data_IF_570136459298
#
_entry.id   IF_570136459298
#
_cell.length_a   1.000
_cell.length_b   1.000
_cell.length_c   1.000
_cell.angle_alpha   90.00
_cell.angle_beta   90.00
_cell.angle_gamma   90.00
#
_symmetry.space_group_name_H-M   'P 1'
#
loop_
_entity.id
_entity.type
_entity.pdbx_description
1 polymer ?
#
# COMPACT_ATOMS: atom_id res chain seq x y z
N UNK A 1 17.35 -9.75 21.58
CA UNK A 1 17.64 -10.03 20.88
C UNK A 1 18.30 -8.92 19.31
N UNK A 2 17.74 -9.12 18.77
CA UNK A 2 18.03 -8.06 17.94
C UNK A 2 18.90 -6.65 18.07
N UNK A 3 18.53 -5.56 19.12
CA UNK A 3 19.07 -4.23 19.49
C UNK A 3 20.21 -4.61 19.94
N UNK A 4 20.78 -5.85 20.83
CA UNK A 4 22.21 -6.09 20.99
C UNK A 4 23.30 -6.23 20.15
N UNK A 5 22.77 -8.19 20.02
CA UNK A 5 23.57 -8.59 18.74
C UNK A 5 23.54 -8.57 17.58
N UNK A 6 22.82 -7.35 17.11
CA UNK A 6 22.47 -6.85 15.62
C UNK A 6 22.62 -5.40 15.33
N UNK A 7 22.13 -4.32 16.41
CA UNK A 7 22.49 -2.35 16.47
C UNK A 7 24.11 -2.60 17.18
N UNK A 8 23.63 -3.07 18.52
CA UNK A 8 24.73 -2.93 19.50
C UNK A 8 26.43 -3.11 18.88
N UNK A 9 26.34 -4.62 18.43
CA UNK A 9 27.35 -5.26 17.38
C UNK A 9 27.72 -3.80 16.84
N UNK A 10 27.03 -3.76 15.51
CA UNK A 10 27.35 -3.09 14.30
C UNK A 10 28.10 -1.35 14.65
N UNK A 11 27.35 -0.95 16.08
CA UNK A 11 27.89 0.12 17.02
C UNK A 11 29.56 -0.15 16.85
N UNK A 12 29.99 -1.03 17.92
CA UNK A 12 30.85 -1.55 18.75
C UNK A 12 32.17 -1.33 17.61
N UNK A 13 31.66 -2.07 16.36
CA UNK A 13 32.60 -2.83 15.02
C UNK A 13 32.52 -1.19 14.02
N UNK A 14 31.80 -0.46 13.95
CA UNK A 14 31.94 0.57 13.03
C UNK A 14 31.40 0.16 11.85
N UNK A 15 30.35 -0.61 11.99
CA UNK A 15 30.08 -1.60 10.54
C UNK A 15 29.49 -0.46 9.97
N UNK A 16 29.83 0.08 8.48
CA UNK A 16 29.32 0.55 7.63
C UNK A 16 28.14 0.07 6.88
N UNK A 17 27.08 -0.20 7.22
CA UNK A 17 25.85 -1.17 6.40
C UNK A 17 24.66 0.08 6.88
N UNK A 18 23.62 -0.20 5.64
CA UNK A 18 22.43 0.17 6.01
C UNK A 18 21.46 -1.13 6.39
N UNK A 19 21.14 -0.76 7.90
CA UNK A 19 19.84 -1.64 8.38
C UNK A 19 18.35 -1.09 8.20
N UNK A 20 17.46 -2.12 8.14
CA UNK A 20 16.39 -1.31 7.52
C UNK A 20 15.60 -2.24 8.15
N UNK A 21 14.79 -1.81 9.50
CA UNK A 21 14.03 -2.57 10.79
C UNK A 21 11.89 -2.12 10.33
N UNK A 22 11.58 -2.95 9.80
CA UNK A 22 10.47 -2.84 9.71
C UNK A 22 9.52 -3.38 10.55
N UNK A 23 8.87 -1.72 11.21
CA UNK A 23 8.08 -1.89 12.45
C UNK A 23 6.83 -1.57 11.98
N UNK A 24 6.22 -3.23 11.93
CA UNK A 24 4.33 -3.08 11.18
C UNK A 24 3.51 -3.10 12.91
N UNK A 25 4.76 -3.01 13.98
CA UNK A 25 3.77 -2.79 15.44
C UNK A 25 3.22 -4.07 16.01
N UNK A 26 3.74 -4.68 15.12
CA UNK A 26 3.39 -6.07 16.22
C UNK A 26 4.11 -7.24 15.61
N UNK A 27 4.54 -8.54 16.70
CA UNK A 27 5.05 -9.28 15.87
C UNK A 27 4.39 -10.62 15.14
N UNK A 28 4.57 -10.25 13.51
CA UNK A 28 4.18 -10.84 12.33
C UNK A 28 4.36 -12.18 12.44
N UNK A 29 5.55 -13.44 12.81
CA UNK A 29 5.43 -14.45 12.66
C UNK A 29 4.31 -15.29 13.13
N UNK A 30 3.77 -14.29 14.93
CA UNK A 30 3.11 -15.30 15.70
C UNK A 30 1.55 -14.73 15.63
N UNK A 31 1.38 -14.03 14.54
CA UNK A 31 -0.65 -13.92 14.23
C UNK A 31 -0.82 -12.12 14.90
N UNK A 32 -0.14 -11.37 15.59
CA UNK A 32 -0.16 -10.62 15.65
C UNK A 32 -0.14 -9.91 17.09
N UNK A 33 0.74 -10.88 17.92
CA UNK A 33 0.94 -10.31 19.35
C UNK A 33 1.32 -8.74 19.33
N UNK A 34 1.01 -8.04 20.63
CA UNK A 34 1.81 -7.60 20.94
C UNK A 34 3.44 -6.60 21.46
N UNK A 35 3.99 -5.82 20.62
CA UNK A 35 5.50 -5.74 21.23
C UNK A 35 5.53 -4.45 21.77
N UNK A 36 6.64 -4.35 22.05
CA UNK A 36 7.06 -2.80 22.68
C UNK A 36 6.76 -1.43 21.81
N UNK A 37 7.33 -1.30 20.58
CA UNK A 37 6.65 -0.91 19.67
C UNK A 37 5.37 -0.45 19.50
N UNK A 38 4.56 -1.30 19.58
CA UNK A 38 2.90 -1.45 18.73
C UNK A 38 2.31 0.11 18.67
N UNK A 39 1.39 0.16 18.30
CA UNK A 39 0.98 1.61 18.74
C UNK A 39 -0.27 1.22 18.77
N UNK A 40 -1.05 0.06 18.94
CA UNK A 40 -2.84 -0.10 19.57
C UNK A 40 -2.36 0.14 21.57
N UNK A 41 -3.62 0.80 22.00
CA UNK A 41 -3.84 0.31 23.26
C UNK A 41 -4.28 -0.81 24.08
N UNK A 42 -2.61 -1.43 24.27
CA UNK A 42 -2.60 -2.50 24.77
C UNK A 42 -3.44 -2.52 26.18
N UNK A 43 -3.96 -3.15 26.43
CA UNK A 43 -4.67 -3.07 28.49
C UNK A 43 -3.62 -2.78 29.48
N UNK A 44 -2.46 -2.95 29.18
CA UNK A 44 -1.19 -3.11 30.26
C UNK A 44 -0.18 -2.49 29.95
N UNK A 45 -0.28 -1.45 29.08
CA UNK A 45 0.55 -0.69 28.81
C UNK A 45 1.12 0.73 29.47
N UNK A 46 2.26 0.75 29.91
CA UNK A 46 3.36 1.80 30.63
C UNK A 46 3.81 2.53 30.40
N UNK A 47 4.59 2.08 28.69
CA UNK A 47 5.18 3.14 27.78
C UNK A 47 5.27 2.81 26.80
N UNK A 48 5.52 3.70 25.35
CA UNK A 48 5.72 3.38 24.17
C UNK A 48 7.13 3.36 23.86
N UNK A 49 7.48 2.47 23.55
CA UNK A 49 9.14 1.88 23.48
C UNK A 49 9.38 2.25 21.73
N UNK A 50 9.92 3.49 21.23
CA UNK A 50 10.11 3.88 19.70
C UNK A 50 11.29 3.13 19.42
N UNK A 51 11.24 2.30 18.61
CA UNK A 51 12.82 1.70 18.15
C UNK A 51 13.67 2.89 17.72
N UNK A 52 13.49 3.61 16.97
CA UNK A 52 13.91 4.98 16.70
C UNK A 52 15.04 5.17 17.60
N UNK A 53 14.45 5.48 18.96
CA UNK A 53 14.86 5.97 20.34
C UNK A 53 15.94 4.99 20.49
N UNK A 54 15.80 3.72 20.72
CA UNK A 54 16.26 2.53 21.24
C UNK A 54 17.42 2.41 20.35
N UNK A 55 17.23 2.64 19.17
CA UNK A 55 18.50 2.63 18.33
C UNK A 55 19.48 3.71 18.77
N UNK A 56 19.20 5.16 18.31
CA UNK A 56 19.56 6.36 18.96
C UNK A 56 20.59 6.04 20.28
N UNK A 57 19.80 5.42 21.64
CA UNK A 57 20.28 5.41 22.58
C UNK A 57 21.44 4.60 22.53
N UNK A 58 21.82 3.53 22.08
CA UNK A 58 22.61 2.43 21.19
C UNK A 58 24.07 2.95 20.73
N UNK A 59 23.85 4.10 20.12
CA UNK A 59 24.95 5.27 19.55
C UNK A 59 24.23 5.22 17.98
N UNK A 60 23.80 4.87 17.34
CA UNK A 60 23.54 5.02 15.79
C UNK A 60 23.67 6.53 15.50
N UNK A 61 24.08 7.18 15.30
CA UNK A 61 24.02 8.50 14.83
C UNK A 61 23.30 8.91 13.46
N UNK A 62 23.28 7.74 11.95
CA UNK A 62 22.18 8.05 11.33
C UNK A 62 20.89 7.50 11.58
N UNK A 63 19.72 7.46 12.13
CA UNK A 63 18.50 6.97 12.14
C UNK A 63 17.63 8.48 11.37
N UNK A 64 16.69 6.88 10.21
CA UNK A 64 15.41 7.77 9.93
C UNK A 64 14.43 6.95 10.29
N UNK A 65 13.11 7.48 10.51
CA UNK A 65 11.52 7.00 9.84
C UNK A 65 11.01 7.29 9.24
N UNK A 66 10.11 6.18 8.26
CA UNK A 66 9.22 6.68 6.91
C UNK A 66 8.41 5.57 7.19
N UNK A 67 7.53 6.52 6.59
CA UNK A 67 6.39 5.38 6.32
C UNK A 67 6.40 4.38 5.36
N UNK A 68 6.63 3.13 5.73
CA UNK A 68 6.27 2.18 4.76
C UNK A 68 5.75 1.59 3.67
N UNK A 69 4.19 2.88 3.78
CA UNK A 69 2.98 3.17 2.55
C UNK A 69 3.64 3.66 1.63
N UNK A 70 4.59 5.13 1.96
CA UNK A 70 5.40 5.99 0.95
C UNK A 70 6.66 5.19 0.26
N UNK A 71 6.78 4.31 -0.87
CA UNK A 71 7.84 4.03 -1.53
C UNK A 71 8.55 5.33 -2.18
N UNK A 72 8.32 6.53 -2.35
CA UNK A 72 8.77 7.31 -2.68
C UNK A 72 9.75 8.19 -1.84
N UNK A 73 9.35 8.34 -0.88
CA UNK A 73 10.10 8.30 0.44
C UNK A 73 11.07 7.33 0.91
N UNK A 74 10.57 5.71 0.74
CA UNK A 74 11.35 4.65 0.78
C UNK A 74 12.91 4.95 0.07
N UNK A 75 12.37 5.09 -1.36
CA UNK A 75 13.84 5.11 -2.36
C UNK A 75 14.44 6.69 -2.17
N UNK A 76 14.27 7.65 -1.45
CA UNK A 76 14.55 8.88 -1.35
C UNK A 76 15.82 8.18 -0.64
N UNK A 77 15.31 7.52 0.58
CA UNK A 77 15.98 7.77 2.25
C UNK A 77 16.79 6.65 2.00
N UNK A 78 16.58 5.75 1.07
CA UNK A 78 17.88 4.49 1.02
C UNK A 78 18.65 4.42 0.25
N UNK A 79 18.40 5.80 -1.22
CA UNK A 79 19.94 6.57 -1.52
C UNK A 79 20.47 7.05 -1.08
N UNK A 80 20.19 8.20 0.22
CA UNK A 80 20.52 8.84 1.16
C UNK A 80 21.33 7.83 1.67
N UNK A 81 21.22 6.74 2.59
CA UNK A 81 21.68 6.03 3.08
C UNK A 81 22.84 5.24 2.81
N UNK A 82 22.86 4.95 1.10
CA UNK A 82 23.61 4.27 0.56
C UNK A 82 24.91 5.46 0.12
N UNK A 83 24.30 6.70 -0.25
CA UNK A 83 25.29 7.54 -1.06
C UNK A 83 25.73 8.45 -0.09
N UNK A 84 25.46 9.27 1.30
CA UNK A 84 26.01 9.74 1.90
C UNK A 84 27.50 9.39 2.50
N UNK A 85 28.60 10.67 2.78
CA UNK A 85 29.84 10.26 3.13
C UNK A 85 29.42 9.96 4.95
N UNK A 86 28.88 9.73 5.77
CA UNK A 86 28.45 9.59 7.03
C UNK A 86 28.74 8.32 7.12
N UNK A 87 29.69 7.84 7.99
CA UNK A 87 30.37 6.67 8.21
C UNK A 87 29.78 6.35 9.61
N UNK A 88 29.84 4.56 9.31
CA UNK A 88 29.38 3.86 10.52
C UNK A 88 27.67 2.99 10.51
N UNK A 89 27.31 2.34 11.35
CA UNK A 89 25.65 2.19 11.34
C UNK A 89 25.06 3.40 10.87
N UNK A 90 24.24 2.73 10.01
CA UNK A 90 22.92 3.16 9.23
C UNK A 90 21.34 2.88 9.61
N UNK A 91 20.47 3.25 9.93
CA UNK A 91 19.34 2.81 10.80
C UNK A 91 18.23 3.30 9.90
N UNK A 92 17.38 2.42 9.03
CA UNK A 92 15.76 3.20 9.03
C UNK A 92 15.17 2.44 9.14
N UNK A 93 13.85 3.07 9.84
CA UNK A 93 12.92 2.42 10.51
C UNK A 93 11.66 2.88 9.58
N UNK A 94 11.23 1.44 8.74
CA UNK A 94 9.87 1.65 8.06
C UNK A 94 9.28 1.18 9.30
N UNK A 95 7.78 2.23 9.14
CA UNK A 95 7.14 2.06 10.21
C UNK A 95 5.82 1.98 8.81
N UNK A 96 4.40 1.37 9.45
CA UNK A 96 3.37 0.94 9.02
C UNK A 96 2.57 -0.05 9.53
N UNK A 97 1.53 0.17 10.52
CA UNK A 97 0.53 -1.08 10.75
C UNK A 97 0.35 -1.74 9.71
N UNK A 98 0.56 -2.99 10.27
CA UNK A 98 0.11 -4.54 9.25
C UNK A 98 -1.36 -4.31 9.20
N UNK A 99 -1.32 -4.10 7.42
CA UNK A 99 -2.99 -4.24 6.85
C UNK A 99 -4.19 -5.40 7.56
N UNK A 100 -3.11 -6.31 7.84
CA UNK A 100 -3.93 -7.71 8.54
C UNK A 100 -4.60 -6.86 9.96
N UNK A 101 -3.81 -6.81 10.54
CA UNK A 101 -4.41 -6.55 12.00
C UNK A 101 -5.32 -4.88 11.70
N UNK A 102 -4.76 -3.69 10.83
CA UNK A 102 -5.85 -2.84 10.60
C UNK A 102 -7.33 -3.17 10.12
N UNK A 103 -6.79 -4.24 9.28
CA UNK A 103 -8.69 -4.59 8.81
C UNK A 103 -9.15 -5.38 9.80
N UNK A 104 -8.59 -6.48 10.83
CA UNK A 104 -8.89 -6.96 11.90
C UNK A 104 -9.98 -5.92 12.43
N UNK A 105 -9.32 -4.90 13.11
CA UNK A 105 -10.06 -3.76 13.83
C UNK A 105 -10.86 -2.52 13.07
N UNK A 106 -10.69 -2.43 11.74
CA UNK A 106 -11.55 -1.48 10.81
C UNK A 106 -12.79 -1.94 10.89
N UNK A 107 -12.90 -3.35 9.90
CA UNK A 107 -13.85 -3.93 9.31
C UNK A 107 -15.28 -4.14 10.38
N UNK A 108 -14.89 -4.94 11.42
CA UNK A 108 -15.91 -4.63 12.21
C UNK A 108 -16.69 -3.18 12.57
N UNK A 109 -15.95 -2.67 12.75
CA UNK A 109 -16.44 -0.58 12.69
C UNK A 109 -17.44 -0.56 11.53
N UNK A 110 -16.55 -0.67 10.32
CA UNK A 110 -17.27 -0.30 8.82
C UNK A 110 -18.85 -1.22 8.71
N UNK A 111 -18.51 -2.57 9.29
CA UNK A 111 -19.63 -2.95 9.19
C UNK A 111 -20.85 -2.89 10.06
N UNK A 112 -20.47 -2.58 11.22
CA UNK A 112 -21.60 -2.07 11.94
C UNK A 112 -22.14 -0.24 11.79
N UNK A 113 -21.05 0.30 10.56
CA UNK A 113 -21.45 1.76 10.19
C UNK A 113 -22.42 1.65 8.75
N UNK A 114 -22.08 0.54 8.01
CA UNK A 114 -23.00 0.26 6.97
C UNK A 114 -24.16 -0.56 7.22
N UNK A 115 -24.22 -1.58 8.68
CA UNK A 115 -26.06 -1.84 8.86
C UNK A 115 -26.76 -0.73 9.51
N UNK A 116 -25.90 0.38 10.14
CA UNK A 116 -26.76 1.77 10.47
C UNK A 116 -27.14 2.31 9.78
N UNK A 117 -27.33 2.14 8.42
CA UNK A 117 -27.24 3.04 7.06
C UNK A 117 -26.18 4.13 6.75
N UNK A 118 -25.01 4.41 7.80
CA UNK A 118 -24.17 5.14 7.60
C UNK A 118 -23.52 4.75 6.21
N UNK A 119 -23.03 6.13 5.47
CA UNK A 119 -22.44 6.02 4.40
C UNK A 119 -21.05 5.70 4.55
N UNK A 120 -20.23 4.72 3.81
CA UNK A 120 -19.38 3.81 3.82
C UNK A 120 -18.70 4.40 2.44
N UNK A 121 -17.09 4.51 2.42
CA UNK A 121 -16.55 5.05 1.34
C UNK A 121 -15.44 3.96 1.40
N UNK A 122 -14.69 3.20 0.86
CA UNK A 122 -13.49 2.42 0.15
C UNK A 122 -12.80 2.95 -0.34
N UNK A 123 -11.25 3.26 -0.90
CA UNK A 123 -10.59 2.78 -1.91
C UNK A 123 -10.46 1.68 -2.23
N UNK A 124 -10.68 1.42 -3.65
CA UNK A 124 -10.14 -0.13 -4.11
C UNK A 124 -9.55 0.58 -5.34
N UNK A 125 -8.70 -0.11 -5.52
CA UNK A 125 -7.54 0.19 -6.80
C UNK A 125 -8.36 -1.07 -8.24
N UNK A 126 -8.08 -0.32 -9.33
CA UNK A 126 -8.05 -1.13 -10.40
C UNK A 126 -6.91 -1.12 -11.75
N UNK A 127 -6.66 -2.19 -12.25
CA UNK A 127 -5.93 -2.01 -13.72
C UNK A 127 -6.87 -1.93 -14.72
N UNK A 128 -6.90 -0.59 -15.63
CA UNK A 128 -7.34 -0.76 -16.88
C UNK A 128 -6.76 -1.49 -17.99
N UNK A 129 -7.72 -2.57 -18.53
CA UNK A 129 -7.34 -3.34 -19.51
C UNK A 129 -7.26 -2.65 -20.70
N UNK A 130 -7.21 -1.68 -21.38
CA UNK A 130 -7.25 -1.20 -22.45
C UNK A 130 -5.63 -1.19 -22.48
N UNK A 131 -5.05 0.06 -21.26
CA UNK A 131 -3.91 0.46 -21.34
C UNK A 131 -2.77 -0.40 -20.03
N UNK A 132 -3.32 -1.57 -20.22
CA UNK A 132 -2.59 -2.26 -20.02
C UNK A 132 -1.75 -3.10 -20.87
N UNK A 133 0.23 -3.24 -20.50
CA UNK A 133 0.69 -3.82 -21.51
C UNK A 133 0.61 -5.42 -21.37
N UNK A 134 0.49 -5.84 -20.38
CA UNK A 134 0.35 -7.54 -19.80
C UNK A 134 2.20 -8.02 -19.57
N UNK A 135 3.03 -6.78 -19.06
CA UNK A 135 4.35 -7.25 -18.06
C UNK A 135 4.14 -7.42 -16.69
N UNK A 136 3.08 -7.55 -16.31
CA UNK A 136 3.09 -8.28 -14.71
C UNK A 136 3.96 -7.78 -13.92
N UNK A 137 4.35 -6.45 -14.07
CA UNK A 137 5.55 -6.04 -13.35
C UNK A 137 5.01 -5.09 -12.00
N UNK A 138 3.43 -4.72 -11.74
CA UNK A 138 3.34 -4.45 -10.66
C UNK A 138 2.70 -5.59 -10.05
N UNK A 139 2.92 -6.71 -10.13
CA UNK A 139 2.36 -8.21 -9.27
C UNK A 139 3.84 -9.01 -9.03
N UNK A 140 4.81 -8.55 -9.85
CA UNK A 140 5.66 -9.07 -9.09
C UNK A 140 6.97 -8.03 -8.24
N UNK A 141 6.63 -6.63 -8.65
CA UNK A 141 7.60 -5.49 -7.51
C UNK A 141 6.64 -5.50 -6.38
N UNK A 142 5.11 -5.65 -6.33
CA UNK A 142 4.40 -5.22 -5.16
C UNK A 142 3.72 -6.34 -4.47
N UNK A 143 4.16 -7.61 -4.69
CA UNK A 143 3.71 -8.45 -4.13
C UNK A 143 2.07 -8.18 -3.57
N UNK A 144 1.67 -7.82 -4.13
CA UNK A 144 0.15 -7.43 -3.52
C UNK A 144 -0.82 -8.77 -3.86
N UNK A 145 -1.47 -9.49 -2.83
CA UNK A 145 -1.67 -10.18 -2.67
C UNK A 145 -3.34 -10.62 -3.22
N UNK A 146 -3.57 -9.33 -3.44
CA UNK A 146 -5.28 -8.70 -4.43
C UNK A 146 -4.87 -8.69 -5.24
N UNK A 147 -3.47 -8.77 -6.18
CA UNK A 147 -3.30 -8.45 -7.57
C UNK A 147 -3.06 -9.69 -8.19
N UNK A 148 -3.97 -10.13 -9.35
CA UNK A 148 -4.26 -11.54 -9.67
C UNK A 148 -3.81 -11.48 -11.57
N UNK A 149 -4.32 -11.92 -12.51
CA UNK A 149 -4.22 -12.28 -13.94
C UNK A 149 -5.77 -12.53 -14.54
N UNK A 150 -5.65 -11.80 -15.44
CA UNK A 150 -7.32 -12.51 -16.41
C UNK A 150 -6.83 -12.40 -17.41
N UNK A 151 -8.12 -12.93 -18.33
CA UNK A 151 -8.17 -12.84 -19.76
C UNK A 151 -7.53 -11.64 -20.11
N UNK A 152 -7.51 -11.09 -21.04
CA UNK A 152 -7.65 -10.20 -22.30
C UNK A 152 -8.75 -9.79 -22.66
N UNK A 153 -9.69 -8.84 -22.54
CA UNK A 153 -11.13 -8.48 -23.28
C UNK A 153 -10.89 -8.25 -24.53
N UNK A 154 -9.75 -7.84 -24.94
CA UNK A 154 -8.89 -7.84 -26.51
C UNK A 154 -8.74 -9.35 -27.27
N UNK A 155 -9.86 -9.81 -28.39
CA UNK A 155 -9.31 -11.20 -28.92
C UNK A 155 -8.12 -10.96 -29.48
N UNK A 156 -7.44 -9.57 -30.33
CA UNK A 156 -6.30 -10.10 -31.12
C UNK A 156 -4.87 -9.93 -30.34
N UNK A 157 -5.15 -9.55 -28.61
CA UNK A 157 -3.92 -9.77 -27.34
C UNK A 157 -3.72 -10.98 -26.74
N UNK A 158 -2.89 -11.96 -26.85
CA UNK A 158 -3.17 -12.78 -26.35
C UNK A 158 -2.45 -12.94 -24.83
N UNK A 159 -1.78 -11.69 -24.65
CA UNK A 159 -1.00 -11.62 -23.03
C UNK A 159 -2.45 -10.94 -22.10
N UNK A 160 -2.81 -12.04 -21.13
CA UNK A 160 -3.86 -11.82 -20.00
C UNK A 160 -2.96 -10.14 -19.42
N UNK A 161 -3.98 -9.92 -18.72
CA UNK A 161 -4.02 -8.29 -17.95
C UNK A 161 -3.85 -8.57 -16.90
N UNK A 162 -3.13 -7.37 -15.82
CA UNK A 162 -3.23 -7.77 -14.50
C UNK A 162 -5.07 -7.18 -14.08
N UNK A 163 -5.22 -7.76 -12.91
CA UNK A 163 -6.85 -7.39 -12.12
C UNK A 163 -6.31 -7.34 -10.79
N UNK A 164 -6.95 -6.71 -10.52
CA UNK A 164 -7.09 -6.51 -8.57
C UNK A 164 -8.38 -6.83 -8.09
N UNK A 165 -8.20 -7.82 -7.18
CA UNK A 165 -9.84 -8.74 -6.43
C UNK A 165 -10.11 -7.64 -5.43
N UNK A 166 -11.27 -8.34 -4.95
CA UNK A 166 -11.92 -7.52 -4.57
C UNK A 166 -11.87 -7.87 -2.77
N UNK A 167 -10.68 -8.08 -2.41
CA UNK A 167 -9.91 -8.38 -1.19
C UNK A 167 -8.83 -7.01 -1.21
N UNK A 168 -8.58 -6.31 -2.26
CA UNK A 168 -7.96 -5.59 -1.77
C UNK A 168 -8.44 -4.30 -0.84
N UNK A 169 -7.84 -3.90 0.00
CA UNK A 169 -7.80 -3.06 1.14
C UNK A 169 -7.43 -1.37 0.59
N UNK A 170 -7.38 -1.68 -0.30
CA UNK A 170 -7.19 0.45 -0.95
C UNK A 170 -5.63 0.54 0.20
N UNK A 171 -4.51 -0.25 0.41
CA UNK A 171 -3.91 0.70 0.66
C UNK A 171 -2.60 1.56 -0.39
N UNK A 172 -2.84 1.28 -1.52
CA UNK A 172 -2.28 2.29 -2.75
C UNK A 172 -0.76 1.51 -3.02
N UNK A 173 0.02 0.68 -2.35
CA UNK A 173 1.43 0.76 -2.18
C UNK A 173 1.70 0.11 -4.25
N UNK A 174 0.69 -0.95 -4.23
CA UNK A 174 0.51 -1.48 -6.07
C UNK A 174 0.57 -0.38 -6.95
N UNK A 175 -0.13 0.70 -6.63
CA UNK A 175 -0.26 2.17 -7.32
C UNK A 175 1.08 3.14 -7.20
N UNK A 176 1.48 2.93 -6.43
CA UNK A 176 2.82 3.89 -5.54
C UNK A 176 3.93 3.17 -6.46
N UNK A 177 4.23 2.08 -6.43
CA UNK A 177 5.11 0.93 -6.85
C UNK A 177 5.12 1.03 -8.48
N UNK A 178 3.77 1.29 -9.01
CA UNK A 178 3.68 1.27 -10.28
C UNK A 178 4.54 2.91 -11.12
N UNK A 179 3.75 3.76 -10.25
CA UNK A 179 3.86 5.12 -10.35
C UNK A 179 5.71 5.69 -10.33
N UNK A 180 6.11 4.92 -8.95
CA UNK A 180 7.54 5.47 -8.78
C UNK A 180 8.29 5.17 -9.98
N UNK A 181 8.37 3.62 -10.61
CA UNK A 181 8.41 2.91 -11.19
C UNK A 181 8.42 3.29 -12.51
N UNK A 182 8.16 4.09 -12.95
CA UNK A 182 6.66 4.67 -14.34
C UNK A 182 6.63 3.59 -15.57
N UNK A 183 6.00 2.32 -14.53
CA UNK A 183 5.95 0.94 -15.18
C UNK A 183 4.54 0.86 -16.11
N UNK A 184 3.45 1.64 -15.18
CA UNK A 184 2.30 1.35 -15.70
C UNK A 184 1.25 2.22 -15.45
N UNK A 185 0.47 3.27 -16.69
CA UNK A 185 -0.57 4.24 -16.78
C UNK A 185 -1.82 3.57 -16.48
N UNK A 186 -2.15 2.16 -16.13
CA UNK A 186 -3.12 1.22 -16.34
C UNK A 186 -3.92 1.79 -14.95
N UNK A 187 -3.17 1.87 -13.80
CA UNK A 187 -3.60 1.85 -12.46
C UNK A 187 -4.45 2.98 -12.44
N UNK A 188 -5.85 3.14 -11.67
CA UNK A 188 -6.69 3.81 -11.33
C UNK A 188 -7.50 3.36 -10.04
N UNK A 189 -7.70 4.23 -9.10
CA UNK A 189 -9.00 4.30 -7.97
C UNK A 189 -10.23 4.83 -8.07
N UNK A 190 -10.70 3.53 -7.41
CA UNK A 190 -12.00 4.51 -7.48
C UNK A 190 -12.96 4.09 -5.82
N UNK A 191 -13.99 4.78 -5.56
CA UNK A 191 -14.50 5.14 -4.30
C UNK A 191 -15.75 3.91 -4.31
N UNK A 192 -15.64 2.70 -3.78
CA UNK A 192 -16.50 1.94 -3.17
C UNK A 192 -17.23 2.68 -1.93
N UNK A 193 -18.56 2.95 -2.60
CA UNK A 193 -19.52 3.77 -1.36
C UNK A 193 -20.62 2.78 -1.15
N UNK A 194 -20.56 2.44 0.01
CA UNK A 194 -21.91 1.69 0.89
C UNK A 194 -22.70 2.91 1.15
N UNK A 195 -24.16 2.76 1.20
CA UNK A 195 -25.11 3.71 1.46
C UNK A 195 -25.11 5.11 0.96
N UNK A 196 -25.39 5.40 -0.28
CA UNK A 196 -24.77 6.27 -0.81
C UNK A 196 -26.03 7.31 -0.79
N UNK A 197 -25.57 9.00 -0.45
CA UNK A 197 -26.69 9.85 -0.15
C UNK A 197 -27.35 9.90 -1.41
N UNK A 198 -28.65 11.03 -1.49
CA UNK A 198 -29.16 11.14 -2.26
C UNK A 198 -28.72 11.92 -3.73
N UNK A 199 -27.75 12.74 -3.68
CA UNK A 199 -26.74 13.60 -4.54
C UNK A 199 -25.95 12.60 -5.30
N UNK A 200 -25.73 11.45 -4.08
CA UNK A 200 -24.63 10.53 -5.34
C UNK A 200 -25.02 9.78 -6.15
N UNK A 201 -26.67 9.60 -5.18
CA UNK A 201 -27.39 8.66 -6.29
C UNK A 201 -27.55 9.43 -7.86
N UNK A 202 -28.66 10.20 -7.36
CA UNK A 202 -28.50 11.51 -8.70
C UNK A 202 -27.33 11.83 -9.66
N UNK A 203 -26.45 11.87 -9.34
CA UNK A 203 -24.86 12.39 -9.73
C UNK A 203 -24.56 11.09 -10.71
N UNK A 204 -24.79 9.77 -10.04
CA UNK A 204 -24.69 8.64 -10.46
C UNK A 204 -25.24 8.26 -11.86
N UNK A 205 -26.62 8.74 -11.72
CA UNK A 205 -27.23 8.36 -12.40
C UNK A 205 -27.43 9.33 -14.14
N UNK A 206 -27.30 10.55 -13.84
CA UNK A 206 -26.83 11.42 -14.66
C UNK A 206 -25.27 11.12 -15.58
N UNK A 207 -24.24 10.51 -14.41
CA UNK A 207 -23.12 10.39 -15.10
C UNK A 207 -23.55 8.93 -15.93
N UNK A 208 -23.63 7.75 -15.52
CA UNK A 208 -24.16 6.81 -16.25
C UNK A 208 -25.02 7.30 -17.56
N UNK A 209 -26.21 8.06 -17.70
CA UNK A 209 -27.11 8.40 -18.71
C UNK A 209 -25.75 9.06 -19.69
N UNK A 210 -24.92 10.19 -19.20
CA UNK A 210 -23.90 10.64 -20.39
C UNK A 210 -23.26 9.49 -21.07
N UNK A 211 -22.75 8.12 -20.24
CA UNK A 211 -21.75 8.11 -20.50
C UNK A 211 -22.01 6.73 -21.61
N UNK A 212 -23.23 6.38 -20.89
CA UNK A 212 -23.82 5.59 -22.31
C UNK A 212 -24.56 5.79 -23.82
N UNK A 213 -25.17 7.15 -22.86
CA UNK A 213 -24.86 8.24 -24.60
C UNK A 213 -23.65 8.34 -25.50
N UNK A 214 -22.57 8.41 -24.77
CA UNK A 214 -21.16 8.55 -25.66
C UNK A 214 -20.63 7.20 -26.16
N UNK A 215 -20.32 6.34 -25.29
CA UNK A 215 -20.75 4.53 -25.80
C UNK A 215 -20.87 4.60 -26.70
N UNK A 216 -22.77 4.48 -26.88
CA UNK A 216 -23.41 4.61 -27.95
C UNK A 216 -23.06 5.56 -28.98
N UNK A 217 -22.49 6.84 -29.07
CA UNK A 217 -22.13 7.50 -30.49
C UNK A 217 -20.96 6.53 -30.80
N UNK A 218 -20.06 6.70 -29.89
CA UNK A 218 -18.56 5.68 -30.29
C UNK A 218 -18.95 4.77 -31.02
N UNK A 219 -19.59 3.48 -30.35
CA UNK A 219 -19.68 2.38 -31.30
C UNK A 219 -20.71 2.60 -31.83
N UNK A 220 -21.36 3.18 -32.80
CA UNK A 220 -21.71 4.06 -34.09
C UNK A 220 -20.70 4.42 -34.90
N UNK A 221 -20.32 5.35 -34.59
CA UNK A 221 -19.50 5.87 -35.43
C UNK A 221 -18.26 4.62 -35.84
N UNK A 222 -18.13 3.63 -34.79
CA UNK A 222 -16.92 2.68 -35.06
C UNK A 222 -17.79 1.53 -36.08
N UNK A 223 -18.76 1.53 -35.94
CA UNK A 223 -19.65 0.42 -37.11
C UNK A 223 -20.06 1.30 -38.28
N UNK A 224 -19.54 1.95 -38.16
CA UNK A 224 -19.70 3.04 -39.90
C UNK A 224 -18.32 3.68 -40.30
N UNK A 225 -17.35 2.74 -39.70
CA UNK A 225 -15.94 2.90 -40.40
C UNK A 225 -15.53 1.46 -40.49
N UNK A 226 -16.01 0.34 -41.15
CA UNK A 226 -16.01 -0.79 -41.38
C UNK A 226 -17.05 -1.19 -42.45
#
# INVERSE_FOLDING_TARGET
NGLTSGIGNAVFNEHDGVTIIVDNGYAAATGGQWIPSSEADAPRRTARLSIADAVRGVGVRWVRSLNTYDMKGTLRILREAMSTREKGPKVIVAQGECQLNRQRRIRPLLNRRRKAGMRVARKHYGVDAETCTGDHSCIRLSGCPSLTVKPNPDPLRSAPVAAVDYDCVGCGVCGEVAHAAVLCPSFYHAELVDNPGAVERFMQGLRRGLIGFLQKRTQRKRALAW
#
